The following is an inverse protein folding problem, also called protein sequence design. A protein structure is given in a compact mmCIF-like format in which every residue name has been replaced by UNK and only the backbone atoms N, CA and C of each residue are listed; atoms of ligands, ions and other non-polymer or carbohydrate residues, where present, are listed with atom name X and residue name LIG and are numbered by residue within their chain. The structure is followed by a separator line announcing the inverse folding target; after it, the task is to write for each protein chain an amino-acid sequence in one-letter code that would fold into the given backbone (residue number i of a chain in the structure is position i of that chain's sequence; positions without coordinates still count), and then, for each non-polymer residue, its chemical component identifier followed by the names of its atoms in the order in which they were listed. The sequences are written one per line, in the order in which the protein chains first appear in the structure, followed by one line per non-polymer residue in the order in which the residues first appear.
data_IF_349007233802
#
_entry.id   IF_349007233802
#
_cell.length_a   1.000
_cell.length_b   1.000
_cell.length_c   1.000
_cell.angle_alpha   90.00
_cell.angle_beta   90.00
_cell.angle_gamma   90.00
#
_symmetry.space_group_name_H-M   'P 1'
#
loop_
_entity.id
_entity.type
_entity.pdbx_description
1 polymer ?
#
# COMPACT_ATOMS: atom_id res chain seq x y z
N UNK A 1 -32.10 14.88 -19.83
CA UNK A 1 -31.42 13.29 -19.75
C UNK A 1 -30.59 13.72 -19.30
N UNK A 2 -30.33 13.36 -17.55
CA UNK A 2 -29.87 13.03 -16.66
C UNK A 2 -28.21 12.84 -16.24
N UNK A 3 -27.08 13.98 -16.18
CA UNK A 3 -25.42 13.02 -16.03
C UNK A 3 -25.99 12.22 -15.14
N UNK A 4 -25.62 11.05 -15.35
CA UNK A 4 -25.03 9.79 -14.56
C UNK A 4 -23.46 10.17 -14.35
N UNK A 5 -22.83 11.05 -13.32
CA UNK A 5 -22.08 10.64 -12.90
C UNK A 5 -21.73 9.50 -12.10
N UNK A 6 -21.58 8.44 -12.48
CA UNK A 6 -21.26 7.06 -11.68
C UNK A 6 -20.38 7.60 -11.36
N UNK A 7 -19.74 8.00 -9.92
CA UNK A 7 -18.43 7.82 -9.36
C UNK A 7 -18.13 5.94 -9.27
N UNK A 8 -16.88 6.02 -9.22
CA UNK A 8 -16.61 4.97 -8.66
C UNK A 8 -16.69 4.63 -7.20
N UNK A 9 -16.14 5.60 -6.49
CA UNK A 9 -16.05 5.15 -5.36
C UNK A 9 -17.96 5.66 -4.98
N UNK A 10 -19.22 5.23 -5.28
CA UNK A 10 -20.41 5.11 -4.54
C UNK A 10 -20.22 3.64 -4.16
N UNK A 11 -21.29 3.69 -2.91
CA UNK A 11 -20.59 2.18 -2.08
C UNK A 11 -21.81 1.14 -2.85
N UNK A 12 -22.56 1.45 -3.44
CA UNK A 12 -23.13 -0.09 -4.49
C UNK A 12 -22.09 -0.39 -5.71
N UNK A 13 -21.29 0.69 -6.09
CA UNK A 13 -20.68 0.25 -7.36
C UNK A 13 -19.46 -0.06 -7.14
N UNK A 14 -18.98 0.50 -5.77
CA UNK A 14 -17.33 -0.45 -5.40
C UNK A 14 -17.99 -1.46 -4.82
N UNK A 15 -18.90 -2.01 -4.12
CA UNK A 15 -19.08 -3.10 -3.52
C UNK A 15 -19.04 -4.13 -4.85
N UNK A 16 -19.85 -3.59 -5.86
CA UNK A 16 -20.41 -4.44 -6.86
C UNK A 16 -19.09 -5.17 -7.88
N UNK A 17 -18.15 -4.47 -8.00
CA UNK A 17 -17.02 -4.42 -8.41
C UNK A 17 -15.74 -5.11 -7.44
N UNK A 18 -15.93 -5.00 -6.27
CA UNK A 18 -15.25 -5.84 -5.50
C UNK A 18 -15.22 -7.50 -5.40
N UNK A 19 -16.74 -7.73 -5.38
CA UNK A 19 -17.35 -8.60 -5.21
C UNK A 19 -16.71 -9.70 -6.94
N UNK A 20 -17.16 -8.83 -7.49
CA UNK A 20 -16.69 -9.63 -9.05
C UNK A 20 -15.49 -9.46 -8.98
N UNK A 21 -14.71 -8.81 -8.77
CA UNK A 21 -12.92 -9.36 -9.27
C UNK A 21 -12.21 -9.64 -7.69
N UNK A 22 -13.07 -10.04 -6.52
CA UNK A 22 -12.49 -10.75 -5.82
C UNK A 22 -11.63 -9.71 -4.80
N UNK A 23 -11.78 -8.79 -4.80
CA UNK A 23 -10.69 -8.05 -4.28
C UNK A 23 -11.19 -7.08 -2.93
N UNK A 24 -10.74 -6.37 -2.21
CA UNK A 24 -11.17 -5.20 -1.73
C UNK A 24 -11.81 -3.93 -2.22
N UNK A 25 -12.79 -3.53 -1.44
CA UNK A 25 -13.14 -2.51 -1.70
C UNK A 25 -12.34 -1.21 -1.89
N UNK A 26 -12.36 -0.10 -2.91
CA UNK A 26 -11.37 1.14 -2.88
C UNK A 26 -11.93 2.28 -2.00
N UNK A 27 -13.12 1.89 -1.43
CA UNK A 27 -13.90 2.69 -0.11
C UNK A 27 -14.03 2.17 1.52
N UNK A 28 -14.02 2.47 2.33
CA UNK A 28 -14.73 1.99 3.67
C UNK A 28 -16.17 1.42 3.47
N UNK A 29 -16.79 2.78 3.03
CA UNK A 29 -18.32 2.34 3.34
C UNK A 29 -18.91 1.38 2.39
N UNK A 30 -17.93 0.76 1.71
CA UNK A 30 -18.44 -0.80 0.91
C UNK A 30 -18.31 -2.10 1.38
N UNK A 31 -17.51 -1.95 2.84
CA UNK A 31 -16.89 -2.94 3.40
C UNK A 31 -17.67 -3.72 4.09
N UNK A 32 -18.71 -3.28 4.86
CA UNK A 32 -20.09 -4.27 5.12
C UNK A 32 -20.63 -4.57 4.39
N UNK A 33 -21.11 -4.32 3.03
CA UNK A 33 -21.80 -5.21 1.96
C UNK A 33 -20.77 -5.93 1.26
N UNK A 34 -19.65 -6.21 1.46
CA UNK A 34 -18.94 -7.29 1.41
C UNK A 34 -18.71 -8.61 1.82
N UNK A 35 -18.19 -7.69 3.19
CA UNK A 35 -17.77 -8.67 4.51
C UNK A 35 -18.43 -9.89 4.58
N UNK A 36 -20.10 -10.00 4.20
CA UNK A 36 -21.00 -10.81 4.71
C UNK A 36 -20.87 -12.29 3.44
N UNK A 37 -19.62 -12.00 2.48
CA UNK A 37 -19.50 -13.08 1.35
C UNK A 37 -17.88 -13.04 1.06
N UNK A 38 -17.37 -12.50 1.91
CA UNK A 38 -15.81 -12.48 1.75
C UNK A 38 -15.25 -13.43 2.03
N UNK A 39 -14.68 -14.38 0.85
CA UNK A 39 -13.52 -15.25 0.50
C UNK A 39 -12.31 -15.24 1.72
N UNK A 40 -12.06 -16.69 2.10
CA UNK A 40 -10.67 -16.51 3.56
C UNK A 40 -10.00 -15.55 3.13
N UNK A 41 -9.30 -15.45 2.06
CA UNK A 41 -8.25 -14.46 1.72
C UNK A 41 -8.40 -12.87 2.10
N UNK A 42 -10.03 -12.46 1.28
CA UNK A 42 -10.10 -10.90 1.53
C UNK A 42 -10.69 -10.73 3.14
N UNK A 43 -10.88 -11.78 3.87
CA UNK A 43 -10.58 -11.51 5.56
C UNK A 43 -9.32 -11.74 5.92
N UNK A 44 -8.63 -12.25 5.42
CA UNK A 44 -7.37 -12.06 5.92
C UNK A 44 -6.30 -10.81 5.61
N UNK A 45 -6.73 -10.42 4.45
CA UNK A 45 -6.78 -8.63 3.74
C UNK A 45 -6.83 -7.82 4.79
N UNK A 46 -8.40 -8.02 5.04
CA UNK A 46 -8.95 -7.27 6.02
C UNK A 46 -8.25 -6.91 7.43
N UNK A 47 -8.04 -7.95 7.97
CA UNK A 47 -7.32 -8.33 9.32
C UNK A 47 -5.89 -7.25 9.34
N UNK A 48 -5.03 -7.97 8.09
CA UNK A 48 -3.99 -7.08 8.01
C UNK A 48 -3.75 -5.68 7.84
N UNK A 49 -4.77 -5.34 7.27
CA UNK A 49 -4.97 -3.55 6.63
C UNK A 49 -5.68 -3.09 8.10
N UNK A 50 -6.73 -3.74 8.87
CA UNK A 50 -7.23 -3.43 9.81
C UNK A 50 -6.22 -2.75 11.57
N UNK A 51 -4.76 -3.02 11.04
CA UNK A 51 -3.92 -2.51 12.01
C UNK A 51 -3.00 -1.53 11.71
N UNK A 52 -2.67 -1.16 10.09
CA UNK A 52 -1.99 -0.78 9.62
C UNK A 52 -2.25 0.78 9.07
N UNK A 53 -1.35 1.59 9.20
CA UNK A 53 -1.27 2.91 8.88
C UNK A 53 -1.14 3.39 7.50
N UNK A 54 -1.38 3.27 6.27
CA UNK A 54 -1.53 3.73 5.01
C UNK A 54 -0.41 4.54 5.29
N UNK A 55 0.73 3.89 4.24
CA UNK A 55 1.91 5.08 3.97
C UNK A 55 2.17 5.97 3.07
N UNK A 56 1.00 5.94 2.69
CA UNK A 56 0.69 6.87 1.12
C UNK A 56 0.95 8.47 0.87
N UNK A 57 0.99 8.87 2.30
CA UNK A 57 1.28 10.21 2.64
C UNK A 57 3.21 10.06 2.18
N UNK A 58 3.44 9.36 2.28
CA UNK A 58 5.57 9.48 1.96
C UNK A 58 5.24 8.97 0.34
N UNK A 59 4.21 8.60 0.05
CA UNK A 59 4.71 8.25 -1.57
C UNK A 59 4.73 9.50 -2.94
N UNK A 60 3.92 10.45 -2.70
CA UNK A 60 3.77 11.34 -3.18
C UNK A 60 4.98 12.72 -3.78
N UNK A 61 6.11 12.44 -3.48
CA UNK A 61 7.02 13.56 -3.21
C UNK A 61 8.20 12.72 -3.80
N UNK A 62 8.87 13.42 -5.01
CA UNK A 62 10.00 12.78 -5.81
C UNK A 62 10.86 12.21 -4.76
N UNK A 63 11.45 12.73 -3.63
CA UNK A 63 12.13 12.46 -2.82
C UNK A 63 11.73 11.17 -1.87
N UNK A 64 10.89 10.48 -1.79
CA UNK A 64 10.42 9.40 -1.45
C UNK A 64 10.28 8.21 -2.24
N UNK A 65 9.90 8.27 -3.79
CA UNK A 65 10.56 7.47 -4.54
C UNK A 65 12.14 7.15 -4.25
N UNK A 66 12.80 8.12 -4.87
CA UNK A 66 14.35 7.94 -4.21
C UNK A 66 14.46 7.42 -2.87
N UNK A 67 14.14 7.65 -1.68
CA UNK A 67 14.01 6.84 -0.54
C UNK A 67 14.14 5.76 -0.51
N UNK A 68 12.81 5.16 -1.18
CA UNK A 68 12.54 3.99 -1.39
C UNK A 68 13.02 2.95 -2.12
N UNK A 69 13.99 3.59 -3.76
CA UNK A 69 15.36 3.01 -4.32
C UNK A 69 16.25 2.72 -2.92
N UNK A 70 16.74 3.63 -2.24
CA UNK A 70 17.89 3.73 -1.43
C UNK A 70 17.73 2.35 -0.13
N UNK A 71 16.01 2.08 0.06
CA UNK A 71 16.15 0.81 1.12
C UNK A 71 16.12 0.02 0.27
N UNK A 72 16.01 -0.05 -0.79
CA UNK A 72 15.77 -1.59 -2.02
C UNK A 72 17.00 -2.21 -1.93
N UNK A 73 17.98 -1.21 -2.54
CA UNK A 73 18.85 -1.29 -3.13
C UNK A 73 20.62 -1.62 -2.05
N UNK A 74 19.83 -1.56 -0.62
CA UNK A 74 20.86 -1.55 0.59
C UNK A 74 20.53 -3.09 1.52
N UNK A 75 18.96 -3.46 1.14
CA UNK A 75 18.36 -4.49 1.42
C UNK A 75 19.25 -5.75 0.53
N UNK A 76 18.61 -5.55 -0.49
CA UNK A 76 19.19 -6.70 -1.84
C UNK A 76 20.94 -7.27 -1.23
N UNK A 77 21.63 -5.88 -1.09
CA UNK A 77 22.94 -6.27 -1.04
C UNK A 77 23.03 -6.39 0.43
N UNK A 78 22.21 -6.45 1.54
CA UNK A 78 22.23 -7.15 2.86
C UNK A 78 21.94 -8.87 2.59
N UNK A 79 20.83 -8.84 1.24
CA UNK A 79 19.82 -10.37 1.23
C UNK A 79 20.83 -11.42 0.26
N UNK A 80 21.78 -10.38 -0.47
CA UNK A 80 23.02 -11.39 -0.84
C UNK A 80 24.46 -11.65 -0.50
N UNK A 81 24.18 -10.91 1.17
CA UNK A 81 25.57 -11.44 1.80
C UNK A 81 26.47 -10.35 1.51
N UNK A 82 26.37 -9.41 0.74
CA UNK A 82 27.46 -8.48 0.62
C UNK A 82 27.35 -7.27 2.05
N UNK A 83 26.63 -7.04 2.30
CA UNK A 83 27.24 -6.37 3.70
C UNK A 83 25.63 -7.25 4.98
N UNK A 84 26.33 -6.79 5.87
CA UNK A 84 25.31 -7.17 7.36
C UNK A 84 23.79 -6.19 7.65
N UNK A 85 23.11 -6.74 8.30
CA UNK A 85 21.71 -5.75 8.39
C UNK A 85 22.44 -4.25 9.14
N UNK A 86 23.20 -4.13 9.97
CA UNK A 86 23.46 -3.23 10.53
C UNK A 86 24.35 -2.17 9.81
N UNK A 87 25.07 -2.71 8.41
CA UNK A 87 25.44 -1.42 7.82
C UNK A 87 24.70 -1.58 6.32
N UNK A 88 23.34 -1.96 6.26
CA UNK A 88 22.83 -2.03 5.29
C UNK A 88 21.78 -0.67 5.84
N UNK A 89 21.40 -0.70 7.54
CA UNK A 89 20.58 -0.02 8.00
C UNK A 89 21.23 1.77 8.25
N UNK A 90 22.56 1.61 8.55
CA UNK A 90 23.43 2.41 8.59
C UNK A 90 23.73 3.46 7.07
N UNK A 91 23.66 2.43 6.29
CA UNK A 91 23.56 2.86 4.43
C UNK A 91 22.38 3.99 4.07
N UNK A 92 21.41 3.07 4.37
CA UNK A 92 20.04 4.04 4.36
C UNK A 92 20.18 4.92 4.74
N UNK A 93 20.47 5.05 6.37
CA UNK A 93 19.99 6.61 7.04
C UNK A 93 20.77 7.53 6.47
N UNK A 94 22.82 7.14 6.06
CA UNK A 94 23.58 7.95 5.63
C UNK A 94 22.82 8.59 3.87
N UNK A 95 22.40 7.90 3.04
CA UNK A 95 22.02 8.46 1.92
C UNK A 95 20.62 8.75 1.81
N UNK A 96 19.70 8.95 2.79
CA UNK A 96 18.53 9.58 2.97
C UNK A 96 19.11 11.02 3.83
N UNK A 97 19.60 10.90 4.38
CA UNK A 97 20.60 12.58 5.36
C UNK A 97 20.92 13.06 3.67
N UNK A 98 21.67 12.15 2.37
CA UNK A 98 22.14 13.21 1.66
C UNK A 98 21.33 13.27 0.86
N UNK A 99 19.85 12.78 0.73
CA UNK A 99 18.54 13.06 -0.62
C UNK A 99 17.95 14.35 -0.04
N UNK A 100 18.11 14.39 1.45
CA UNK A 100 17.53 15.44 2.09
C UNK A 100 18.13 17.06 2.58
N UNK A 101 19.41 16.78 2.44
CA UNK A 101 20.68 17.96 2.71
C UNK A 101 20.40 18.65 1.53
#
# INVERSE_FOLDING_TARGET
MGNLSISFLEKEVNAKVAKASRALPGNLDSLDLVSGGATPVMKTQMNILSGDEPVEELRQAPSAVASWSIMTEEMQSMLNGDQSAKEAASKVQSRWLDLIS
#
